data_IF_917966444307
#
_entry.id   IF_917966444307
#
_cell.length_a   1.000
_cell.length_b   1.000
_cell.length_c   1.000
_cell.angle_alpha   90.00
_cell.angle_beta   90.00
_cell.angle_gamma   90.00
#
_symmetry.space_group_name_H-M   'P 1'
#
loop_
_entity.id
_entity.type
_entity.pdbx_description
1 polymer ?
#
# COMPACT_ATOMS: atom_id res chain seq x y z
N UNK A 1 8.26 22.65 20.15
CA UNK A 1 9.13 22.63 18.66
C UNK A 1 10.18 20.97 18.70
N UNK A 2 10.51 20.62 20.38
CA UNK A 2 11.49 19.51 19.84
C UNK A 2 10.76 17.81 19.83
N UNK A 3 9.35 17.74 19.71
CA UNK A 3 8.72 16.20 19.44
C UNK A 3 8.71 16.52 17.94
N UNK A 4 8.47 17.01 17.14
CA UNK A 4 8.51 17.27 15.70
C UNK A 4 10.25 17.19 14.99
N UNK A 5 10.83 17.43 15.90
CA UNK A 5 12.86 17.56 15.50
C UNK A 5 12.83 16.04 16.15
N UNK A 6 12.39 15.20 17.17
CA UNK A 6 12.47 14.07 17.37
C UNK A 6 11.61 12.92 16.35
N UNK A 7 11.04 13.18 16.15
CA UNK A 7 10.05 12.40 14.88
C UNK A 7 10.37 12.48 13.94
N UNK A 8 11.09 14.31 12.77
CA UNK A 8 12.44 14.07 11.88
C UNK A 8 13.29 13.09 11.63
N UNK A 9 14.04 12.70 13.12
CA UNK A 9 15.12 12.02 13.52
C UNK A 9 14.80 10.36 12.93
N UNK A 10 13.89 9.92 13.74
CA UNK A 10 13.26 8.58 14.00
C UNK A 10 13.11 8.20 12.93
N UNK A 11 12.29 8.94 11.65
CA UNK A 11 12.04 8.72 10.28
C UNK A 11 13.18 8.51 9.55
N UNK A 12 14.40 9.60 9.58
CA UNK A 12 15.70 9.70 9.18
C UNK A 12 16.32 8.06 9.53
N UNK A 13 16.08 7.74 10.85
CA UNK A 13 16.87 6.29 11.23
C UNK A 13 16.13 4.90 10.38
N UNK A 14 14.68 5.21 10.65
CA UNK A 14 14.01 4.06 9.44
C UNK A 14 14.58 4.22 8.34
N UNK A 15 14.26 5.23 7.48
CA UNK A 15 14.77 5.59 6.29
C UNK A 15 16.91 4.91 6.09
N UNK A 16 17.18 5.30 6.84
CA UNK A 16 18.80 5.72 6.90
C UNK A 16 19.12 4.07 7.20
N UNK A 17 18.05 3.20 7.58
CA UNK A 17 18.06 1.90 8.86
C UNK A 17 19.24 1.46 9.56
N UNK A 18 18.80 2.60 11.17
CA UNK A 18 20.14 3.18 11.28
C UNK A 18 20.16 1.78 13.04
N UNK A 19 19.38 0.98 12.96
CA UNK A 19 19.39 0.25 13.64
C UNK A 19 18.67 -1.09 13.53
N UNK A 20 19.17 -2.46 13.81
CA UNK A 20 18.24 -3.46 13.40
C UNK A 20 16.74 -3.45 13.18
N UNK A 21 16.64 -2.68 14.52
CA UNK A 21 14.83 -2.55 14.77
C UNK A 21 14.68 -1.45 13.31
N UNK A 22 15.01 -0.78 12.96
CA UNK A 22 14.54 0.37 11.88
C UNK A 22 15.25 -0.52 10.57
N UNK A 23 16.09 -1.22 10.25
CA UNK A 23 15.97 -2.07 9.34
C UNK A 23 15.01 -2.85 8.64
N UNK A 24 15.07 -3.69 9.61
CA UNK A 24 13.53 -4.86 9.59
C UNK A 24 12.05 -3.87 9.23
N UNK A 25 11.84 -2.89 9.98
CA UNK A 25 10.48 -2.23 10.03
C UNK A 25 10.83 -1.74 8.44
N UNK A 26 11.87 -1.27 7.85
CA UNK A 26 11.83 -0.65 6.27
C UNK A 26 12.39 -1.62 5.43
N UNK A 27 12.40 -2.94 5.75
CA UNK A 27 12.58 -3.87 4.72
C UNK A 27 11.61 -4.50 4.59
N UNK A 28 10.52 -4.64 5.14
CA UNK A 28 8.94 -5.12 5.43
C UNK A 28 8.37 -4.19 4.31
N UNK A 29 8.48 -3.01 4.85
CA UNK A 29 7.82 -1.63 3.88
C UNK A 29 8.15 -1.46 2.72
N UNK A 30 9.17 -1.96 2.39
CA UNK A 30 9.70 -1.90 1.00
C UNK A 30 9.39 -3.63 0.59
N UNK A 31 9.43 -4.29 1.01
CA UNK A 31 8.93 -5.36 0.49
C UNK A 31 7.24 -4.93 0.05
N UNK A 32 6.37 -4.85 1.08
CA UNK A 32 5.01 -4.28 0.66
C UNK A 32 5.11 -2.87 0.02
N UNK A 33 5.68 -1.86 -0.18
CA UNK A 33 5.53 -0.97 -1.27
C UNK A 33 6.04 -1.70 -2.73
N UNK A 34 6.91 -2.70 -2.79
CA UNK A 34 7.10 -3.15 -4.18
C UNK A 34 6.35 -4.27 -4.80
N UNK A 35 5.96 -5.14 -3.54
CA UNK A 35 4.54 -5.65 -4.27
C UNK A 35 3.42 -5.38 -4.57
N UNK A 36 3.16 -4.26 -3.99
CA UNK A 36 2.08 -3.61 -4.26
C UNK A 36 2.05 -2.59 -5.59
N UNK A 37 3.27 -2.05 -5.60
CA UNK A 37 3.47 -1.61 -7.01
C UNK A 37 3.66 -3.06 -8.20
N UNK A 38 4.10 -4.41 -7.96
CA UNK A 38 4.06 -5.06 -9.08
C UNK A 38 2.03 -5.08 -9.33
N UNK A 39 1.59 -5.78 -8.44
CA UNK A 39 0.29 -5.83 -7.83
C UNK A 39 -0.49 -4.84 -8.79
N UNK A 40 -0.56 -3.90 -8.77
CA UNK A 40 -1.10 -2.48 -8.81
C UNK A 40 -0.85 -2.28 -10.76
N UNK A 41 0.49 -2.47 -11.30
CA UNK A 41 1.29 -2.88 -12.61
C UNK A 41 0.10 -4.01 -13.29
N UNK A 42 0.41 -4.92 -12.96
CA UNK A 42 -0.72 -6.85 -13.78
C UNK A 42 -1.94 -6.08 -13.63
N UNK A 43 -2.54 -5.45 -12.14
CA UNK A 43 -4.05 -5.61 -12.46
C UNK A 43 -4.64 -4.32 -13.20
N UNK A 44 -3.59 -3.37 -13.38
CA UNK A 44 -3.78 -1.92 -14.67
C UNK A 44 -4.17 -2.54 -16.07
N UNK A 45 -3.22 -3.50 -15.96
CA UNK A 45 -2.99 -4.57 -17.82
C UNK A 45 -4.47 -5.28 -17.92
N UNK A 46 -4.48 -6.32 -16.98
CA UNK A 46 -5.62 -6.90 -17.06
C UNK A 46 -6.99 -6.14 -16.70
N UNK A 47 -7.47 -5.04 -16.09
CA UNK A 47 -8.52 -4.21 -15.96
C UNK A 47 -8.76 -3.67 -17.70
N UNK A 48 -7.57 -3.15 -17.58
CA UNK A 48 -7.80 -2.68 -19.59
C UNK A 48 -8.19 -3.53 -20.79
N UNK A 49 -7.90 -4.89 -20.59
CA UNK A 49 -7.71 -5.89 -21.53
C UNK A 49 -9.46 -6.32 -21.37
N UNK A 50 -9.66 -6.47 -19.56
CA UNK A 50 -10.88 -6.87 -19.70
C UNK A 50 -12.77 -6.01 -20.02
N UNK A 51 -11.69 -4.83 -19.65
CA UNK A 51 -12.98 -3.76 -19.08
C UNK A 51 -13.62 -2.83 -20.85
N UNK A 52 -11.80 -2.89 -21.42
CA UNK A 52 -12.06 -1.65 -23.19
C UNK A 52 -13.23 -1.79 -23.98
N UNK A 53 -13.82 -3.03 -23.86
CA UNK A 53 -14.70 -3.24 -24.81
C UNK A 53 -15.93 -3.84 -24.18
N UNK A 54 -16.45 -2.99 -22.99
CA UNK A 54 -17.55 -3.67 -22.43
C UNK A 54 -18.10 -1.68 -22.57
N UNK A 55 -19.74 -2.41 -23.05
CA UNK A 55 -20.56 -0.47 -23.17
C UNK A 55 -20.85 -0.28 -22.11
N UNK A 56 -20.55 0.80 -22.07
CA UNK A 56 -20.75 1.91 -20.97
C UNK A 56 -19.52 1.89 -19.70
N UNK A 57 -18.75 1.13 -19.66
CA UNK A 57 -17.22 1.47 -18.65
C UNK A 57 -16.34 2.41 -19.42
N UNK A 58 -15.95 3.45 -17.93
CA UNK A 58 -15.00 4.29 -18.07
C UNK A 58 -13.17 4.02 -18.64
N UNK A 59 -13.38 3.06 -18.31
CA UNK A 59 -11.98 2.53 -18.51
C UNK A 59 -11.77 1.96 -20.20
N UNK A 60 -10.75 2.97 -20.63
CA UNK A 60 -10.55 3.04 -22.33
C UNK A 60 -9.30 3.18 -22.86
N UNK A 61 -8.52 3.14 -21.24
CA UNK A 61 -7.38 3.86 -21.49
C UNK A 61 -6.14 3.25 -20.28
N UNK A 62 -5.00 2.94 -20.96
CA UNK A 62 -4.01 2.31 -19.52
C UNK A 62 -4.20 3.63 -18.36
N UNK A 63 -4.29 4.34 -19.29
CA UNK A 63 -4.11 5.78 -17.64
C UNK A 63 -5.58 5.49 -17.06
N UNK A 64 -6.87 5.49 -17.51
CA UNK A 64 -8.10 5.33 -16.61
C UNK A 64 -7.75 3.74 -15.87
N UNK A 65 -7.73 2.76 -17.03
CA UNK A 65 -7.00 1.33 -15.89
C UNK A 65 -6.22 1.71 -14.64
N UNK A 66 -5.38 2.56 -14.57
CA UNK A 66 -4.12 2.54 -13.79
C UNK A 66 -4.86 3.50 -12.59
N UNK A 67 -5.85 4.60 -12.77
CA UNK A 67 -5.92 5.48 -12.09
C UNK A 67 -6.84 4.71 -11.16
N UNK A 68 -8.50 4.02 -11.91
CA UNK A 68 -9.27 3.01 -11.04
C UNK A 68 -8.29 2.05 -10.31
N UNK A 69 -7.11 0.97 -10.64
CA UNK A 69 -6.50 0.34 -10.38
C UNK A 69 -5.67 0.76 -8.96
N UNK A 70 -5.11 1.79 -8.64
CA UNK A 70 -4.32 1.98 -8.03
C UNK A 70 -5.02 3.02 -7.01
N UNK A 71 -6.85 3.72 -7.23
CA UNK A 71 -7.78 4.15 -6.17
C UNK A 71 -8.64 2.97 -5.57
N UNK A 72 -9.04 1.62 -6.27
CA UNK A 72 -8.95 0.56 -5.34
C UNK A 72 -8.11 -0.12 -4.36
N UNK A 73 -6.69 -0.49 -5.03
CA UNK A 73 -6.03 -0.79 -3.72
C UNK A 73 -5.53 0.17 -2.53
N UNK A 74 -5.75 1.84 -3.04
CA UNK A 74 -5.73 2.90 -1.94
C UNK A 74 -6.85 2.76 -0.99
N UNK A 75 -7.86 1.77 -1.00
CA UNK A 75 -9.58 1.87 -0.71
C UNK A 75 -9.88 3.00 -0.71
N UNK A 76 -9.93 4.12 -1.46
CA UNK A 76 -10.35 5.19 -1.39
C UNK A 76 -11.62 5.62 -2.71
N UNK A 77 -11.64 4.18 -3.00
CA UNK A 77 -12.25 4.25 -4.48
C UNK A 77 -12.31 5.61 -5.35
N UNK A 78 -12.36 5.06 -6.92
CA UNK A 78 -12.29 6.11 -7.67
C UNK A 78 -13.20 7.14 -7.79
N UNK A 79 -13.35 8.19 -8.92
CA UNK A 79 -14.72 9.21 -9.01
C UNK A 79 -15.09 8.31 -10.20
N UNK A 80 -14.71 7.59 -10.66
CA UNK A 80 -15.05 7.14 -12.20
C UNK A 80 -15.55 5.53 -12.01
N UNK A 81 -16.67 5.15 -13.04
CA UNK A 81 -17.46 4.07 -12.94
C UNK A 81 -16.68 2.98 -12.22
N UNK A 82 -17.42 1.79 -11.88
CA UNK A 82 -17.19 0.08 -11.51
C UNK A 82 -17.56 -0.13 -12.63
N UNK A 83 -15.88 -1.38 -12.91
CA UNK A 83 -15.58 -2.18 -13.94
C UNK A 83 -17.53 -3.17 -14.14
N UNK A 84 -17.86 -3.08 -15.46
CA UNK A 84 -19.49 -3.84 -15.72
C UNK A 84 -19.28 -5.10 -16.14
N UNK A 85 -17.84 -5.57 -16.57
CA UNK A 85 -17.55 -6.53 -16.90
C UNK A 85 -17.75 -8.00 -15.66
N UNK A 86 -17.83 -9.08 -15.74
CA UNK A 86 -17.95 -10.06 -15.14
C UNK A 86 -15.91 -10.01 -14.38
N UNK A 87 -15.79 -9.96 -15.34
CA UNK A 87 -13.95 -10.53 -15.35
C UNK A 87 -13.23 -9.24 -14.50
N UNK A 88 -13.93 -7.85 -14.73
CA UNK A 88 -13.69 -7.07 -14.06
C UNK A 88 -14.22 -6.76 -12.73
N UNK A 89 -15.30 -6.92 -12.38
CA UNK A 89 -15.95 -7.01 -11.00
C UNK A 89 -15.10 -8.57 -10.05
N UNK A 90 -14.60 -9.69 -10.33
CA UNK A 90 -13.89 -10.51 -10.35
C UNK A 90 -12.46 -10.01 -9.71
N UNK A 91 -11.48 -9.35 -10.91
CA UNK A 91 -10.49 -8.63 -10.16
C UNK A 91 -10.68 -7.24 -9.39
N UNK A 92 -11.69 -6.93 -9.44
CA UNK A 92 -12.28 -5.86 -8.05
C UNK A 92 -12.18 -6.63 -6.47
N UNK A 93 -12.96 -7.82 -6.64
CA UNK A 93 -12.75 -8.12 -5.59
C UNK A 93 -11.65 -8.76 -4.59
N UNK A 94 -10.62 -9.43 -6.15
CA UNK A 94 -9.11 -9.87 -5.53
C UNK A 94 -8.52 -8.87 -4.98
N UNK A 95 -8.70 -7.52 -5.87
CA UNK A 95 -7.96 -6.12 -5.52
C UNK A 95 -7.82 -5.89 -3.86
N UNK A 96 -9.91 -6.16 -3.47
CA UNK A 96 -9.84 -5.22 -2.41
C UNK A 96 -9.09 -6.67 -1.15
N UNK A 97 -9.56 -7.55 -2.00
CA UNK A 97 -8.36 -8.40 -0.48
C UNK A 97 -7.39 -8.87 -0.19
N UNK A 98 -6.72 -8.36 -1.42
CA UNK A 98 -5.37 -7.88 -1.32
C UNK A 98 -5.07 -6.88 -0.50
N UNK A 99 -6.03 -5.53 -0.82
CA UNK A 99 -5.57 -4.25 -0.19
C UNK A 99 -5.65 -4.49 1.54
N UNK A 100 -7.01 -4.91 1.73
CA UNK A 100 -7.23 -5.27 3.20
C UNK A 100 -5.57 -5.93 4.19
N UNK A 101 -5.46 -7.05 3.48
CA UNK A 101 -4.35 -7.87 4.11
C UNK A 101 -2.63 -7.01 3.90
N UNK A 102 -2.59 -5.87 2.94
CA UNK A 102 -1.56 -4.98 2.77
C UNK A 102 -1.81 -3.95 3.69
N UNK A 103 -2.88 -3.76 4.07
CA UNK A 103 -3.19 -2.76 5.20
C UNK A 103 -3.19 -3.77 6.42
N UNK A 104 -3.90 -4.18 6.78
CA UNK A 104 -3.44 -5.47 8.40
C UNK A 104 -1.73 -5.51 8.39
N UNK A 105 -1.09 -6.13 7.39
CA UNK A 105 0.46 -6.21 7.40
C UNK A 105 1.51 -4.92 7.58
N UNK A 106 0.62 -3.64 7.23
CA UNK A 106 1.47 -2.52 7.80
C UNK A 106 1.19 -2.27 8.84
N UNK A 107 -0.45 -2.11 9.74
CA UNK A 107 -0.56 -2.23 10.70
C UNK A 107 0.29 -2.84 12.00
N UNK A 108 0.12 -3.91 11.31
CA UNK A 108 0.89 -5.12 12.52
C UNK A 108 2.88 -4.91 12.28
N UNK A 109 2.99 -4.72 11.14
CA UNK A 109 4.78 -4.19 11.04
C UNK A 109 5.32 -2.52 12.09
N UNK A 110 4.24 -2.12 12.03
CA UNK A 110 3.84 -0.51 12.76
C UNK A 110 4.31 -1.05 14.22
N UNK A 111 2.88 -1.59 14.62
CA UNK A 111 2.59 -1.81 16.01
C UNK A 111 4.23 -2.38 16.49
N UNK A 112 4.66 -3.45 15.63
CA UNK A 112 5.80 -4.79 16.57
C UNK A 112 6.68 -3.67 16.46
N UNK A 113 7.40 -2.50 15.19
CA UNK A 113 8.28 -1.73 15.53
C UNK A 113 7.97 -0.57 17.07
N UNK A 114 6.85 -0.09 16.72
CA UNK A 114 6.34 1.04 18.02
C UNK A 114 6.75 0.08 19.37
N UNK A 115 6.18 -1.30 19.50
CA UNK A 115 6.68 -2.01 20.56
C UNK A 115 7.76 -2.14 21.19
N UNK A 116 8.86 -2.30 19.93
CA UNK A 116 10.32 -2.66 20.25
C UNK A 116 10.86 -1.67 20.48
N UNK A 117 10.90 -0.27 20.20
CA UNK A 117 11.40 0.64 20.12
C UNK A 117 10.97 1.32 21.30
N UNK A 118 9.41 1.18 21.76
CA UNK A 118 9.39 1.39 23.19
C UNK A 118 10.01 1.22 24.32
N UNK A 119 10.20 -0.16 24.25
CA UNK A 119 11.29 -1.14 25.01
C UNK A 119 12.55 -1.05 25.00
N UNK A 120 13.42 -0.84 23.82
CA UNK A 120 14.38 0.39 23.91
C UNK A 120 14.87 1.19 24.36
N UNK A 121 13.88 2.43 24.11
CA UNK A 121 13.98 3.25 25.44
C UNK A 121 13.58 3.91 26.18
N UNK A 122 13.06 2.45 26.86
CA UNK A 122 13.05 2.24 28.18
C UNK A 122 13.70 2.08 29.35
N UNK A 123 14.51 0.57 28.08
CA UNK A 123 15.88 0.60 29.04
C UNK A 123 16.93 1.09 28.68
N UNK A 124 17.11 2.51 27.72
CA UNK A 124 17.97 3.51 28.46
C UNK A 124 18.34 4.72 29.07
N UNK A 125 17.24 4.28 29.45
CA UNK A 125 16.34 5.05 30.47
C UNK A 125 16.24 4.95 31.96
N UNK A 126 16.76 3.77 32.23
CA UNK A 126 16.99 3.09 33.56
C UNK A 126 18.28 3.08 33.72
#
# INVERSE_FOLDING_TARGET
MGLMRRTGNELRAVARAATPTHRRYRDHLTVIVVATIGVDLVCTVLAYFLERHAAGTEIHTLGSAFFWVSSQLLTVSSSIKDPISFGGRALDIFMEAYAITVIAALAGATGAFIQKRGLELDAEAG
#
